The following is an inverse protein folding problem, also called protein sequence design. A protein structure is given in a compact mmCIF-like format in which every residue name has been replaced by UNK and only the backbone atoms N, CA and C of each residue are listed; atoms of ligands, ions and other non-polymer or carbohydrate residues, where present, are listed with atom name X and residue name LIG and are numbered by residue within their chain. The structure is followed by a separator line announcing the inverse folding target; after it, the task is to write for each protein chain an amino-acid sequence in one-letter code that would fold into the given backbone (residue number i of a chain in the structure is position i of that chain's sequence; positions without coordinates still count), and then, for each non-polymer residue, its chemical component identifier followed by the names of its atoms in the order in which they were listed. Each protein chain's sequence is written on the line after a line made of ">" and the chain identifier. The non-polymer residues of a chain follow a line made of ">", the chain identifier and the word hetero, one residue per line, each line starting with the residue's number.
data_IF_172994222304
#
_entry.id   IF_172994222304
#
_cell.length_a   1.000
_cell.length_b   1.000
_cell.length_c   1.000
_cell.angle_alpha   90.00
_cell.angle_beta   90.00
_cell.angle_gamma   90.00
#
_symmetry.space_group_name_H-M   'P 1'
#
loop_
_entity.id
_entity.type
_entity.pdbx_description
1 polymer ?
#
# COMPACT_ATOMS: atom_id res chain seq x y z
N UNK A 1 5.08 6.32 -18.07
CA UNK A 1 4.64 5.10 -17.57
C UNK A 1 5.31 4.37 -16.83
N UNK A 2 5.28 4.14 -15.15
CA UNK A 2 6.51 3.57 -14.79
C UNK A 2 6.60 1.99 -14.85
N UNK A 3 6.60 1.36 -15.49
CA UNK A 3 6.61 -0.29 -15.64
C UNK A 3 6.42 -1.13 -14.47
N UNK A 4 7.71 -1.00 -13.65
CA UNK A 4 7.29 -1.59 -12.57
C UNK A 4 5.88 -1.06 -11.74
N UNK A 5 5.68 0.25 -11.63
CA UNK A 5 4.48 -0.22 -10.83
C UNK A 5 3.31 -0.72 -11.63
N UNK A 6 2.91 -0.88 -13.13
CA UNK A 6 2.23 -1.84 -14.10
C UNK A 6 2.51 -3.09 -13.31
N UNK A 7 3.87 -3.82 -13.27
CA UNK A 7 4.29 -4.95 -12.86
C UNK A 7 3.57 -5.22 -11.52
N UNK A 8 3.65 -4.76 -10.44
CA UNK A 8 3.21 -4.58 -9.22
C UNK A 8 1.66 -4.72 -9.49
N UNK A 9 1.08 -4.12 -9.99
CA UNK A 9 -0.36 -3.97 -10.28
C UNK A 9 -1.12 -4.44 -10.98
N UNK A 10 -0.41 -5.37 -11.96
CA UNK A 10 -0.85 -7.04 -12.91
C UNK A 10 0.09 -8.20 -12.12
N UNK A 11 0.33 -8.52 -10.64
CA UNK A 11 0.74 -9.33 -10.13
C UNK A 11 0.32 -9.52 -8.64
N UNK A 12 0.69 -10.78 -7.92
CA UNK A 12 0.48 -11.09 -6.83
C UNK A 12 -0.04 -10.09 -5.59
N UNK A 13 0.72 -8.73 -5.81
CA UNK A 13 1.03 -7.75 -5.01
C UNK A 13 -0.09 -6.60 -5.79
N UNK A 14 -0.58 -6.49 -6.67
CA UNK A 14 -1.79 -5.83 -6.76
C UNK A 14 -2.65 -4.98 -5.27
N UNK A 15 -2.92 -6.04 -4.58
CA UNK A 15 -3.45 -5.60 -3.48
C UNK A 15 -3.01 -4.26 -2.60
N UNK A 16 -1.37 -4.51 -2.45
CA UNK A 16 -0.52 -3.17 -1.62
C UNK A 16 -1.35 -1.99 -1.91
N UNK A 17 -1.01 -1.82 -3.47
CA UNK A 17 -1.21 -0.16 -4.08
C UNK A 17 -2.85 0.23 -3.83
N UNK A 18 -4.08 -0.93 -4.03
CA UNK A 18 -5.24 -0.43 -3.54
C UNK A 18 -5.41 0.00 -2.41
N UNK A 19 -4.62 -1.43 -1.40
CA UNK A 19 -4.91 -0.78 -0.02
C UNK A 19 -4.33 0.21 0.66
N UNK A 20 -3.15 1.08 -0.43
CA UNK A 20 -2.78 2.25 0.30
C UNK A 20 -3.25 3.32 0.28
N UNK A 21 -3.80 3.15 -1.36
CA UNK A 21 -5.02 4.39 -1.80
C UNK A 21 -6.30 4.31 -1.30
N UNK A 22 -6.82 3.01 -0.61
CA UNK A 22 -7.99 3.18 0.04
C UNK A 22 -7.95 3.91 1.75
N UNK A 23 -6.42 3.56 2.35
CA UNK A 23 -6.45 4.06 3.60
C UNK A 23 -6.06 5.59 3.43
N UNK A 24 -5.18 5.94 2.80
CA UNK A 24 -5.00 7.38 2.20
C UNK A 24 -6.14 8.25 1.96
N UNK A 25 -7.05 7.37 1.46
CA UNK A 25 -8.62 8.32 0.94
C UNK A 25 -9.55 8.01 2.34
N UNK A 26 -9.45 7.30 3.31
CA UNK A 26 -10.04 7.14 4.51
C UNK A 26 -9.03 8.11 5.38
N UNK A 27 -8.04 8.60 5.68
CA UNK A 27 -7.50 9.59 6.13
C UNK A 27 -7.83 11.02 5.73
N UNK A 28 -7.76 11.13 4.54
CA UNK A 28 -8.18 12.75 3.77
C UNK A 28 -10.20 12.82 3.98
N UNK A 29 -10.32 11.93 3.94
CA UNK A 29 -11.98 11.91 4.23
C UNK A 29 -12.43 12.39 5.85
N UNK A 30 -11.71 11.49 6.46
CA UNK A 30 -11.41 12.07 8.26
C UNK A 30 -11.31 12.97 8.55
N UNK A 31 -10.14 13.73 7.88
CA UNK A 31 -9.51 15.08 8.07
C UNK A 31 -10.59 16.08 7.42
N UNK A 32 -11.20 16.21 6.14
CA UNK A 32 -12.31 16.97 6.07
C UNK A 32 -13.45 17.14 6.73
N UNK A 33 -13.81 15.79 7.03
CA UNK A 33 -15.53 15.25 7.94
C UNK A 33 -15.26 15.77 9.62
N UNK A 34 -14.02 15.97 10.10
CA UNK A 34 -13.24 16.66 11.19
C UNK A 34 -13.51 15.52 12.28
N UNK A 35 -13.99 14.04 12.09
CA UNK A 35 -13.52 12.64 12.46
C UNK A 35 -12.23 12.43 12.90
N UNK A 36 -12.41 11.81 13.77
CA UNK A 36 -10.80 11.16 14.36
C UNK A 36 -10.39 10.05 13.34
N UNK A 37 -9.10 10.64 13.00
CA UNK A 37 -8.39 10.06 11.86
C UNK A 37 -8.15 8.89 12.20
N UNK A 38 -7.24 8.52 13.24
CA UNK A 38 -6.45 7.39 14.16
C UNK A 38 -8.01 6.71 14.17
N UNK A 39 -9.48 6.83 14.59
CA UNK A 39 -9.96 6.34 14.64
C UNK A 39 -10.84 5.44 13.78
N UNK A 40 -11.23 6.49 12.46
CA UNK A 40 -11.60 5.95 11.44
C UNK A 40 -10.26 4.98 10.23
N UNK A 41 -9.09 5.19 10.31
CA UNK A 41 -8.19 4.65 10.07
C UNK A 41 -8.32 2.98 10.50
N UNK A 42 -8.35 2.80 11.72
CA UNK A 42 -8.42 1.51 12.38
C UNK A 42 -9.74 0.72 11.68
N UNK A 43 -10.84 1.66 12.05
CA UNK A 43 -12.03 0.71 11.54
C UNK A 43 -12.19 0.66 9.76
N UNK A 44 -11.29 1.31 8.95
CA UNK A 44 -10.72 0.83 7.85
C UNK A 44 -9.98 -0.10 7.69
N UNK A 45 -9.21 -0.24 8.52
CA UNK A 45 -7.88 -1.30 8.21
C UNK A 45 -9.21 -2.57 8.79
N UNK A 46 -9.17 -2.66 9.78
CA UNK A 46 -10.17 -3.72 10.07
C UNK A 46 -11.15 -4.62 8.93
N UNK A 47 -11.80 -3.27 8.59
CA UNK A 47 -12.46 -4.21 6.75
C UNK A 47 -11.40 -4.71 6.14
N UNK A 48 -10.17 -3.76 5.57
CA UNK A 48 -9.55 -4.50 4.93
C UNK A 48 -8.89 -5.69 4.77
N UNK A 49 -8.77 -5.89 6.85
CA UNK A 49 -7.98 -7.13 6.67
C UNK A 49 -8.55 -8.19 6.44
N UNK A 50 -10.14 -8.20 6.09
CA UNK A 50 -11.39 -9.02 5.71
C UNK A 50 -11.32 -9.75 4.31
N UNK A 51 -11.02 -8.41 3.59
CA UNK A 51 -10.66 -8.56 1.97
C UNK A 51 -9.23 -8.63 1.67
N UNK A 52 -8.46 -8.35 1.61
CA UNK A 52 -6.85 -8.93 1.52
C UNK A 52 -6.71 -10.49 2.01
N UNK A 53 -5.92 -10.73 0.38
CA UNK A 53 -5.23 -12.54 0.55
C UNK A 53 -4.37 -12.67 1.45
N UNK A 54 -3.08 -11.66 0.48
CA UNK A 54 -2.29 -11.29 1.59
C UNK A 54 -1.55 -11.11 2.58
N UNK A 55 -0.78 -12.36 2.99
CA UNK A 55 -0.41 -12.83 4.18
C UNK A 55 0.16 -11.57 5.05
N UNK A 56 0.98 -11.03 4.84
CA UNK A 56 1.52 -9.67 4.97
C UNK A 56 1.41 -8.77 4.96
N UNK A 57 -0.19 -8.09 4.00
CA UNK A 57 -0.73 -7.41 4.26
C UNK A 57 -1.35 -7.53 5.32
N UNK A 58 -2.38 -8.69 5.61
CA UNK A 58 -3.63 -8.73 6.31
C UNK A 58 -2.68 -8.65 7.70
N UNK A 59 -1.48 -8.82 8.00
CA UNK A 59 -0.96 -8.54 9.56
C UNK A 59 -0.13 -7.18 9.71
N UNK A 60 0.11 -6.35 8.70
CA UNK A 60 0.09 -4.92 8.87
C UNK A 60 -0.99 -4.10 9.05
N UNK A 61 -2.37 -4.63 8.54
CA UNK A 61 -3.51 -4.20 8.75
C UNK A 61 -4.08 -4.36 9.92
N UNK A 62 -3.95 -5.20 10.21
CA UNK A 62 -4.43 -6.02 12.14
C UNK A 62 -3.61 -4.93 12.78
N UNK A 63 -2.28 -5.16 12.34
CA UNK A 63 -1.63 -4.04 13.40
C UNK A 63 -2.09 -2.56 13.54
N UNK A 64 -2.02 -2.56 12.57
CA UNK A 64 -2.93 -1.03 12.22
C UNK A 64 -4.25 -0.93 12.89
N UNK A 65 -5.24 -2.10 13.24
CA UNK A 65 -6.42 -1.59 13.34
C UNK A 65 -6.13 -1.68 14.83
N UNK A 66 -5.02 -2.52 15.58
CA UNK A 66 -4.78 -2.36 17.30
C UNK A 66 -4.12 -1.25 17.57
N UNK A 67 -3.12 -0.62 16.51
CA UNK A 67 -2.08 0.56 16.73
C UNK A 67 -2.41 2.03 17.42
N UNK A 68 -1.84 2.92 18.19
CA UNK A 68 -2.56 4.17 19.06
C UNK A 68 -2.00 5.08 17.78
N UNK A 69 -1.03 4.77 17.21
CA UNK A 69 -0.75 5.45 15.92
C UNK A 69 -0.58 4.89 14.20
N UNK A 70 -1.70 4.56 13.61
CA UNK A 70 -2.05 3.89 12.50
C UNK A 70 -1.71 4.43 11.36
N UNK A 71 -1.16 6.01 11.27
CA UNK A 71 -0.41 6.52 10.36
C UNK A 71 0.30 5.96 9.80
N UNK A 72 0.84 5.47 11.15
CA UNK A 72 2.67 5.06 10.47
C UNK A 72 2.49 3.66 9.90
N UNK A 73 1.70 2.71 10.15
CA UNK A 73 1.49 1.75 9.05
C UNK A 73 1.14 2.19 7.29
N UNK A 74 0.18 2.94 7.13
CA UNK A 74 0.18 3.79 6.00
C UNK A 74 2.10 4.11 5.27
N UNK A 75 2.83 4.53 5.66
CA UNK A 75 4.13 5.03 5.43
C UNK A 75 5.05 3.28 5.85
N UNK A 76 4.87 3.03 6.57
CA UNK A 76 5.36 1.00 5.79
C UNK A 76 4.68 0.85 4.62
N UNK A 77 3.36 0.60 4.59
CA UNK A 77 2.94 0.03 3.25
C UNK A 77 3.59 1.07 2.06
N UNK A 78 3.88 2.37 2.21
CA UNK A 78 4.46 3.30 1.35
C UNK A 78 5.72 2.71 0.82
N UNK A 79 6.53 2.46 1.93
CA UNK A 79 7.74 1.93 1.91
C UNK A 79 8.08 0.62 1.30
N UNK A 80 7.26 -0.39 1.49
CA UNK A 80 7.09 -1.74 1.08
C UNK A 80 7.08 -2.04 -0.59
N UNK A 81 6.03 -0.83 -0.89
CA UNK A 81 5.74 -0.79 -2.31
C UNK A 81 7.05 -0.23 -3.12
N UNK A 82 7.95 0.75 -2.53
CA UNK A 82 9.03 1.97 -3.01
C UNK A 82 9.96 0.36 -2.91
N UNK A 83 10.18 -0.49 -2.01
CA UNK A 83 10.99 -1.07 -2.19
C UNK A 83 10.93 -2.22 -2.84
N UNK A 84 9.86 -2.49 -3.29
CA UNK A 84 9.05 -3.70 -4.20
C UNK A 84 9.43 -3.24 -5.92
N UNK A 85 9.37 -1.99 -6.22
CA UNK A 85 9.37 -1.12 -6.91
C UNK A 85 10.63 -0.90 -7.50
N UNK A 86 12.00 -0.98 -6.43
CA UNK A 86 13.32 -0.16 -6.52
C UNK A 86 13.64 -2.08 -7.01
N UNK A 87 13.62 -3.19 -6.27
CA UNK A 87 13.56 -4.38 -6.77
C UNK A 87 13.12 -5.18 -8.09
N UNK A 88 12.30 -4.48 -8.68
CA UNK A 88 11.28 -4.69 -9.64
C UNK A 88 12.71 -3.87 -10.91
N UNK A 89 12.65 -2.72 -10.98
CA UNK A 89 13.57 -1.39 -11.48
C UNK A 89 14.95 -2.49 -11.84
N UNK A 90 15.77 -2.71 -11.03
CA UNK A 90 16.56 -3.57 -10.99
C UNK A 90 16.78 -4.86 -11.35
N UNK A 91 15.58 -5.86 -11.57
CA UNK A 91 15.72 -7.36 -12.18
C UNK A 91 14.66 -7.19 -13.24
N UNK A 92 14.85 -5.79 -13.83
CA UNK A 92 14.21 -5.82 -15.15
C UNK A 92 15.37 -5.80 -16.14
N UNK A 93 15.87 -6.90 -16.89
CA UNK A 93 16.49 -6.20 -17.56
C UNK A 93 16.49 -5.00 -18.41
N UNK A 94 17.47 -4.22 -18.59
CA UNK A 94 17.62 -3.32 -18.95
C UNK A 94 17.30 -3.90 -20.51
N UNK A 95 16.64 -3.11 -21.29
CA UNK A 95 16.66 -3.69 -22.84
C UNK A 95 17.35 -3.45 -23.36
N UNK A 96 18.37 -4.36 -24.50
CA UNK A 96 19.66 -3.93 -24.71
C UNK A 96 19.23 -2.52 -25.60
N UNK A 97 20.39 -1.52 -25.45
CA UNK A 97 19.87 -0.06 -26.54
C UNK A 97 20.10 -0.33 -27.41
N UNK A 98 19.10 -0.53 -28.39
CA UNK A 98 19.31 -0.60 -29.94
C UNK A 98 19.74 0.53 -30.32
N UNK A 99 21.12 1.19 -30.00
CA UNK A 99 21.40 2.23 -30.34
C UNK A 99 22.29 1.62 -31.14
N UNK A 100 22.68 1.18 -32.63
CA UNK A 100 23.30 1.45 -33.59
C UNK A 100 23.15 0.33 -35.06
#
# INVERSE_FOLDING_TARGET
>A
MNIAKEAIAVSRFSEFPDTLVTLELCRVFAQREKRRVGESLRACARILQKKVQHERLRETLETMGKSQFPETQIARIRDCIRRMETVLDRSMPRAPDKSQ
#
